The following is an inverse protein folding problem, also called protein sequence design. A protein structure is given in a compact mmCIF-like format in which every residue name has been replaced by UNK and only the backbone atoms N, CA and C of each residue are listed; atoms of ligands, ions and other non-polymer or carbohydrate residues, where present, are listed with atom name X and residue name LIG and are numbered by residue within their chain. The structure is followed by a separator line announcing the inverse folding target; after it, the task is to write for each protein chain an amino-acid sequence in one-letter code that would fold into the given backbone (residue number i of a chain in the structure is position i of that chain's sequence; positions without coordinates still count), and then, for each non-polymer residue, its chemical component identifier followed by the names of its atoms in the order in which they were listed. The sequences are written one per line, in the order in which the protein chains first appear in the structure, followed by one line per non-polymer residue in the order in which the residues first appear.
data_IF_983602817781
#
_entry.id   IF_983602817781
#
_cell.length_a   1.000
_cell.length_b   1.000
_cell.length_c   1.000
_cell.angle_alpha   90.00
_cell.angle_beta   90.00
_cell.angle_gamma   90.00
#
_symmetry.space_group_name_H-M   'P 1'
#
loop_
_entity.id
_entity.type
_entity.pdbx_description
1 polymer ?
#
# COMPACT_ATOMS: atom_id res chain seq x y z
N UNK A 1 -4.87 7.09 -45.86
CA UNK A 1 -3.68 7.34 -44.66
C UNK A 1 -3.53 6.33 -43.83
N UNK A 2 -4.76 5.11 -43.44
CA UNK A 2 -4.50 4.57 -41.62
C UNK A 2 -3.93 3.04 -42.94
N UNK A 3 -4.23 2.70 -44.17
CA UNK A 3 -3.20 0.95 -44.66
C UNK A 3 -1.94 1.16 -44.36
N UNK A 4 -1.15 2.05 -44.33
CA UNK A 4 -0.29 1.78 -44.89
C UNK A 4 0.37 1.61 -42.94
N UNK A 5 -0.08 2.08 -41.93
CA UNK A 5 0.34 1.47 -40.58
C UNK A 5 0.59 0.53 -40.02
N UNK A 6 -1.03 -0.42 -40.61
CA UNK A 6 -0.81 -1.43 -39.85
C UNK A 6 -0.20 -2.54 -40.64
N UNK A 7 0.19 -2.30 -42.10
CA UNK A 7 1.10 -3.09 -42.74
C UNK A 7 2.68 -3.30 -41.74
N UNK A 8 2.95 -2.25 -41.49
CA UNK A 8 4.13 -1.69 -41.02
C UNK A 8 4.30 -2.48 -39.55
N UNK A 9 3.16 -2.28 -38.95
CA UNK A 9 3.27 -2.66 -37.40
C UNK A 9 3.17 -4.36 -37.87
N UNK A 10 2.27 -5.02 -38.63
CA UNK A 10 2.61 -6.29 -38.88
C UNK A 10 3.95 -6.38 -39.23
N UNK A 11 4.98 -6.25 -40.01
CA UNK A 11 6.06 -6.79 -40.30
C UNK A 11 7.08 -6.80 -38.99
N UNK A 12 6.82 -5.44 -38.04
CA UNK A 12 7.99 -4.96 -37.02
C UNK A 12 7.20 -6.66 -35.93
N UNK A 13 6.42 -7.07 -35.91
CA UNK A 13 5.38 -8.09 -34.93
C UNK A 13 5.83 -9.24 -35.68
N UNK A 14 5.79 -9.65 -36.56
CA UNK A 14 5.70 -10.90 -37.26
C UNK A 14 7.20 -11.78 -36.89
N UNK A 15 8.38 -11.19 -37.10
CA UNK A 15 9.53 -11.69 -36.37
C UNK A 15 9.43 -12.22 -34.68
N UNK A 16 8.82 -11.76 -33.78
CA UNK A 16 8.64 -11.99 -32.67
C UNK A 16 7.77 -13.22 -32.09
N UNK A 17 6.90 -13.32 -33.07
CA UNK A 17 5.33 -13.98 -33.05
C UNK A 17 6.09 -15.56 -33.39
N UNK A 18 6.95 -15.78 -34.19
CA UNK A 18 7.42 -17.07 -34.63
C UNK A 18 8.22 -17.87 -33.35
N UNK A 19 9.00 -17.20 -33.06
CA UNK A 19 9.36 -18.29 -32.04
C UNK A 19 9.03 -18.04 -30.34
N UNK A 20 8.05 -17.23 -30.24
CA UNK A 20 6.95 -17.48 -29.10
C UNK A 20 6.06 -18.37 -29.18
N UNK A 21 5.72 -18.78 -30.69
CA UNK A 21 4.82 -20.06 -30.86
C UNK A 21 5.78 -21.81 -30.65
N UNK A 22 7.30 -21.47 -31.76
CA UNK A 22 8.29 -22.43 -31.13
C UNK A 22 8.56 -22.65 -29.63
N UNK A 23 8.20 -21.75 -28.83
CA UNK A 23 8.80 -21.80 -27.61
C UNK A 23 7.60 -22.25 -26.70
N UNK A 24 6.24 -22.40 -26.65
CA UNK A 24 4.83 -22.52 -26.33
C UNK A 24 4.84 -23.94 -27.10
N UNK A 25 5.41 -24.31 -28.41
CA UNK A 25 5.32 -25.87 -28.33
C UNK A 25 6.12 -27.04 -27.93
N UNK A 26 7.53 -26.38 -27.69
CA UNK A 26 8.90 -26.81 -26.97
C UNK A 26 8.19 -27.24 -25.59
N UNK A 27 7.50 -26.19 -24.79
CA UNK A 27 6.96 -26.47 -23.47
C UNK A 27 5.69 -27.62 -23.43
N UNK A 28 5.35 -27.78 -24.48
CA UNK A 28 4.46 -28.84 -24.38
C UNK A 28 4.87 -30.08 -24.56
N UNK A 29 6.32 -30.47 -25.02
CA UNK A 29 7.01 -31.41 -25.84
C UNK A 29 7.58 -31.96 -24.42
N UNK A 30 8.16 -30.99 -23.67
CA UNK A 30 9.06 -30.97 -22.41
C UNK A 30 8.07 -30.94 -20.86
N UNK A 31 6.67 -31.55 -20.65
CA UNK A 31 5.76 -30.70 -19.88
C UNK A 31 6.39 -30.81 -18.76
N UNK A 32 6.71 -31.92 -18.27
CA UNK A 32 7.22 -32.55 -17.14
C UNK A 32 8.47 -31.41 -16.96
N UNK A 33 9.27 -30.64 -17.57
CA UNK A 33 10.37 -29.77 -17.00
C UNK A 33 9.69 -28.98 -16.82
N UNK A 34 8.81 -28.41 -17.81
CA UNK A 34 8.02 -27.01 -17.47
C UNK A 34 7.52 -27.21 -16.23
N UNK A 35 6.49 -28.42 -15.70
CA UNK A 35 5.92 -28.05 -14.72
C UNK A 35 6.95 -28.60 -13.65
N UNK A 36 7.87 -28.65 -13.33
CA UNK A 36 8.98 -29.11 -12.06
C UNK A 36 9.19 -27.49 -11.69
N UNK A 37 9.87 -26.54 -13.31
CA UNK A 37 10.03 -25.37 -13.14
C UNK A 37 9.60 -24.15 -12.79
N UNK A 38 7.75 -24.95 -13.27
CA UNK A 38 6.87 -24.11 -12.74
C UNK A 38 6.26 -23.91 -10.92
N UNK A 39 6.46 -25.26 -10.62
CA UNK A 39 6.45 -25.79 -8.92
C UNK A 39 7.72 -24.68 -8.45
N UNK A 40 8.57 -24.85 -8.41
CA UNK A 40 10.10 -24.59 -8.23
C UNK A 40 9.54 -22.66 -8.40
N UNK A 41 9.23 -21.96 -8.82
CA UNK A 41 8.91 -20.44 -9.49
C UNK A 41 6.99 -20.65 -8.20
N UNK A 42 6.34 -21.13 -8.17
CA UNK A 42 5.31 -21.03 -7.01
C UNK A 42 5.84 -21.33 -5.85
N UNK A 43 6.80 -22.15 -5.65
CA UNK A 43 7.61 -22.16 -4.10
C UNK A 43 7.84 -20.94 -4.05
N UNK A 44 9.21 -19.96 -4.80
CA UNK A 44 9.74 -19.50 -4.89
C UNK A 44 9.08 -17.70 -4.36
N UNK A 45 8.14 -18.07 -5.23
CA UNK A 45 6.95 -16.77 -5.11
C UNK A 45 6.04 -16.83 -3.62
N UNK A 46 5.87 -17.65 -3.17
CA UNK A 46 5.10 -18.21 -2.05
C UNK A 46 5.80 -17.97 -0.37
N UNK A 47 7.49 -18.07 -0.90
CA UNK A 47 8.34 -18.00 0.56
C UNK A 47 8.82 -16.29 0.16
N UNK A 48 8.56 -15.63 -0.70
CA UNK A 48 8.94 -14.43 -0.79
C UNK A 48 7.99 -13.63 -0.47
N UNK A 49 6.77 -13.70 -0.35
CA UNK A 49 5.28 -13.27 -0.18
C UNK A 49 4.84 -13.83 1.81
N UNK A 50 5.46 -14.98 2.04
CA UNK A 50 4.80 -15.33 3.37
C UNK A 50 5.66 -14.25 4.03
N UNK A 51 6.74 -14.24 4.45
CA UNK A 51 7.27 -13.38 5.17
C UNK A 51 7.04 -12.40 5.43
N UNK A 52 6.66 -11.19 4.72
CA UNK A 52 6.10 -9.77 5.13
C UNK A 52 4.63 -10.19 5.33
N UNK A 53 3.67 -10.96 4.70
CA UNK A 53 2.43 -10.89 4.86
C UNK A 53 2.12 -11.69 6.40
N UNK A 54 3.28 -12.14 7.02
CA UNK A 54 3.21 -12.65 8.35
C UNK A 54 3.29 -11.62 9.37
N UNK A 55 4.62 -11.01 8.46
CA UNK A 55 4.84 -9.69 9.44
C UNK A 55 3.66 -8.11 9.31
N UNK A 56 2.99 -8.45 8.46
CA UNK A 56 1.93 -7.30 8.24
C UNK A 56 0.98 -7.52 9.31
N UNK A 57 0.45 -8.66 9.45
CA UNK A 57 -0.80 -9.13 10.35
C UNK A 57 -0.14 -9.20 11.81
N UNK A 58 0.92 -9.11 12.19
CA UNK A 58 1.69 -9.13 13.54
C UNK A 58 1.65 -7.63 13.92
N UNK A 59 2.37 -6.80 13.21
CA UNK A 59 2.49 -5.25 12.90
C UNK A 59 1.08 -4.56 13.39
N UNK A 60 0.15 -4.69 12.66
CA UNK A 60 -1.67 -4.31 12.68
C UNK A 60 -2.07 -4.42 13.87
N UNK A 61 -1.72 -6.18 14.56
CA UNK A 61 -2.39 -6.76 15.75
C UNK A 61 -1.79 -6.07 16.97
N UNK A 62 -0.36 -5.72 17.08
CA UNK A 62 0.42 -5.32 17.61
C UNK A 62 0.14 -4.05 17.94
N UNK A 63 -0.16 -3.12 16.52
CA UNK A 63 -0.26 -1.29 16.72
C UNK A 63 -1.80 -1.62 16.99
N UNK A 64 -2.86 -1.86 16.73
CA UNK A 64 -4.03 -2.29 17.12
C UNK A 64 -4.17 -2.36 19.05
N UNK A 65 -3.52 -3.26 19.41
CA UNK A 65 -3.60 -3.53 20.96
C UNK A 65 -2.98 -2.59 21.54
N UNK A 66 -1.87 -1.90 21.01
CA UNK A 66 -0.83 -0.50 21.75
C UNK A 66 -2.50 0.50 21.84
N UNK A 67 -2.82 1.02 20.52
CA UNK A 67 -3.89 1.90 19.84
C UNK A 67 -4.77 1.62 21.47
N UNK A 68 -5.03 0.33 21.12
CA UNK A 68 -6.38 0.17 21.79
C UNK A 68 -6.24 0.25 23.98
N UNK A 69 -4.92 -0.07 24.09
CA UNK A 69 -4.09 0.37 25.58
C UNK A 69 -4.02 1.66 25.73
N UNK A 70 -4.12 2.61 24.86
CA UNK A 70 -3.58 3.66 24.99
C UNK A 70 -4.94 4.83 24.54
N UNK A 71 -5.75 3.74 23.83
CA UNK A 71 -7.33 4.68 23.98
C UNK A 71 -8.18 3.62 24.74
N UNK A 72 -7.71 3.06 25.80
CA UNK A 72 -9.26 2.85 26.59
C UNK A 72 -9.69 3.75 27.64
N UNK A 73 -8.63 4.73 28.05
CA UNK A 73 -9.52 6.16 28.76
C UNK A 73 -10.00 7.02 27.99
N UNK A 74 -9.39 7.06 26.44
CA UNK A 74 -10.00 8.08 25.37
C UNK A 74 -11.55 7.97 25.59
N UNK A 75 -12.54 8.62 25.56
CA UNK A 75 -14.17 8.47 25.20
C UNK A 75 -14.11 8.50 23.75
N UNK A 76 -15.12 7.48 23.24
CA UNK A 76 -15.58 7.79 22.00
C UNK A 76 -16.07 8.87 21.64
N UNK A 77 -15.42 9.59 20.67
CA UNK A 77 -15.67 10.94 19.82
C UNK A 77 -14.37 11.99 20.46
N UNK A 78 -13.19 11.66 20.79
CA UNK A 78 -12.88 12.31 21.56
C UNK A 78 -11.31 12.58 20.36
N UNK A 79 -10.84 13.95 19.63
CA UNK A 79 -10.13 14.33 18.91
C UNK A 79 -8.88 14.55 19.67
N UNK A 80 -7.93 14.09 18.85
CA UNK A 80 -6.15 14.69 19.63
C UNK A 80 -5.54 15.37 18.57
N UNK A 81 -5.21 16.40 18.84
CA UNK A 81 -4.54 17.60 18.27
C UNK A 81 -3.27 17.17 18.45
N UNK A 82 -1.97 17.06 17.35
CA UNK A 82 -1.17 17.11 17.74
C UNK A 82 -0.29 17.68 16.83
N UNK A 83 0.52 18.54 17.35
CA UNK A 83 1.63 19.69 16.69
C UNK A 83 2.88 19.41 16.29
N UNK A 84 2.71 19.35 14.74
CA UNK A 84 4.15 19.30 13.92
C UNK A 84 4.75 20.30 13.54
N UNK A 85 6.14 20.64 14.96
CA UNK A 85 6.95 21.34 14.95
C UNK A 85 7.98 21.54 13.85
N UNK A 86 7.99 20.69 12.77
CA UNK A 86 9.28 20.53 11.94
C UNK A 86 9.25 21.51 10.65
N UNK A 87 8.08 22.26 10.53
CA UNK A 87 8.09 22.87 8.95
C UNK A 87 8.20 24.39 9.46
N UNK A 88 7.82 24.69 11.09
CA UNK A 88 7.19 25.91 10.95
C UNK A 88 8.04 27.07 12.17
N UNK A 89 9.01 26.54 12.46
CA UNK A 89 10.01 26.46 13.97
C UNK A 89 9.11 25.86 15.33
N UNK A 90 10.18 26.21 16.13
CA UNK A 90 9.72 26.11 17.39
C UNK A 90 8.19 26.94 18.14
N UNK A 91 7.08 26.71 18.57
CA UNK A 91 6.52 27.41 18.98
C UNK A 91 6.22 28.06 20.29
N UNK A 92 6.05 29.09 20.36
CA UNK A 92 6.27 29.49 21.95
C UNK A 92 5.26 29.18 22.73
N UNK A 93 5.77 29.18 23.89
CA UNK A 93 4.34 27.90 24.83
C UNK A 93 3.10 29.48 25.28
N UNK A 94 3.64 30.48 24.83
CA UNK A 94 2.24 31.38 25.38
C UNK A 94 1.68 31.57 23.46
N UNK A 95 2.37 31.08 22.30
CA UNK A 95 1.38 30.81 21.22
C UNK A 95 0.40 29.98 21.26
N UNK A 96 0.73 28.64 22.18
CA UNK A 96 0.16 27.67 22.57
C UNK A 96 -0.70 27.48 22.93
N UNK A 97 -0.92 28.41 24.42
CA UNK A 97 -1.81 28.54 25.13
C UNK A 97 -3.50 29.18 24.03
N UNK A 98 -3.14 29.74 23.35
CA UNK A 98 -4.45 30.66 22.51
C UNK A 98 -4.84 29.53 21.73
N UNK A 99 -4.08 29.22 20.68
CA UNK A 99 -4.87 27.67 20.10
C UNK A 99 -5.29 26.12 21.63
N UNK A 100 -4.79 26.25 22.18
CA UNK A 100 -5.39 25.10 23.55
C UNK A 100 -6.73 25.70 24.24
N UNK A 101 -6.75 26.64 24.40
CA UNK A 101 -8.06 27.46 24.67
C UNK A 101 -9.23 27.37 23.88
N UNK A 102 -8.65 27.52 22.41
CA UNK A 102 -9.74 27.38 21.28
C UNK A 102 -10.02 26.18 20.84
N UNK A 103 -9.41 25.13 21.04
CA UNK A 103 -9.68 23.20 21.06
C UNK A 103 -10.27 22.89 22.00
N UNK A 104 -10.21 23.48 23.15
CA UNK A 104 -10.69 23.05 24.68
C UNK A 104 -12.23 23.80 24.55
N UNK A 105 -12.04 24.77 24.58
CA UNK A 105 -13.58 25.47 24.94
C UNK A 105 -14.32 25.91 23.73
N UNK A 106 -13.67 26.01 22.13
CA UNK A 106 -14.95 26.47 21.54
C UNK A 106 -14.99 25.40 20.12
N UNK A 107 -14.10 24.81 19.69
CA UNK A 107 -13.43 23.95 18.74
C UNK A 107 -14.81 22.78 18.58
N UNK A 108 -15.48 22.01 19.72
CA UNK A 108 -16.49 21.07 20.20
C UNK A 108 -17.66 22.17 19.35
N UNK A 109 -17.99 23.17 19.79
CA UNK A 109 -19.33 24.08 19.35
C UNK A 109 -19.07 24.28 17.72
N UNK A 110 -17.83 24.86 17.31
CA UNK A 110 -18.13 25.60 16.14
C UNK A 110 -17.99 24.16 15.18
N UNK A 111 -17.70 22.61 15.67
CA UNK A 111 -17.53 21.83 14.70
C UNK A 111 -19.11 21.00 14.52
N UNK A 112 -19.92 21.69 15.37
CA UNK A 112 -20.89 21.30 15.90
C UNK A 112 -21.71 19.92 16.71
N UNK A 113 -20.32 19.78 17.61
CA UNK A 113 -19.99 18.54 18.10
C UNK A 113 -21.15 18.56 19.90
N UNK A 114 -21.70 17.07 20.16
CA UNK A 114 -22.21 17.24 21.53
C UNK A 114 -20.70 16.96 22.36
N UNK A 115 -21.23 18.53 23.49
CA UNK A 115 -20.54 18.22 25.01
C UNK A 115 -20.54 17.00 25.86
#
# INVERSE_FOLDING_TARGET
MFSRKWAQFSRQIGPVISPALLAAKRMKAEAWLAAAISVGLLAAVAFTTSIPTYSNAVYVRLLRKELHEKTKNYPPFAFMFHFLGAKHGYAEWDDLHSVDYFLTERAAGDLGLPR
#
